data_IF_883184306271
#
_entry.id   IF_883184306271
#
_cell.length_a   1.000
_cell.length_b   1.000
_cell.length_c   1.000
_cell.angle_alpha   90.00
_cell.angle_beta   90.00
_cell.angle_gamma   90.00
#
_symmetry.space_group_name_H-M   'P 1'
#
loop_
_entity.id
_entity.type
_entity.pdbx_description
1 polymer ?
#
# COMPACT_ATOMS: atom_id res chain seq x y z
N UNK A 1 -2.25 -3.06 -19.33
CA UNK A 1 -2.03 -2.46 -18.58
C UNK A 1 -1.07 -1.62 -17.97
N UNK A 2 -1.18 -1.01 -17.19
CA UNK A 2 -0.02 0.42 -16.60
C UNK A 2 1.09 -0.39 -16.29
N UNK A 3 1.22 -1.00 -15.65
CA UNK A 3 2.29 -2.69 -15.14
C UNK A 3 2.80 -3.02 -16.62
N UNK A 4 2.43 -3.57 -17.32
CA UNK A 4 2.97 -3.98 -18.61
C UNK A 4 3.95 -3.25 -19.39
N UNK A 5 3.38 -1.51 -19.34
CA UNK A 5 3.87 -0.92 -20.41
C UNK A 5 5.08 -0.15 -19.15
N UNK A 6 5.26 0.02 -17.93
CA UNK A 6 6.02 0.23 -17.44
C UNK A 6 7.09 -0.29 -17.00
N UNK A 7 6.82 -1.97 -17.30
CA UNK A 7 8.10 -3.11 -17.53
C UNK A 7 8.73 -2.84 -18.64
N UNK A 8 7.81 -2.19 -19.49
CA UNK A 8 8.88 -2.43 -21.46
C UNK A 8 9.74 -0.97 -21.37
N UNK A 9 9.27 0.26 -20.43
CA UNK A 9 10.03 1.27 -19.98
C UNK A 9 11.54 0.76 -19.35
N UNK A 10 11.01 0.22 -18.62
CA UNK A 10 11.96 0.04 -17.51
C UNK A 10 13.57 -1.02 -17.86
N UNK A 11 12.80 -2.09 -18.85
CA UNK A 11 13.87 -2.92 -19.79
C UNK A 11 14.43 -2.10 -20.35
N UNK A 12 13.87 -1.21 -21.41
CA UNK A 12 14.17 -0.39 -22.48
C UNK A 12 15.26 0.95 -21.75
N UNK A 13 15.03 1.19 -20.95
CA UNK A 13 16.01 2.14 -20.12
C UNK A 13 17.14 1.56 -19.46
N UNK A 14 16.99 0.05 -19.13
CA UNK A 14 18.12 -0.44 -17.85
C UNK A 14 18.20 -0.03 -16.75
N UNK A 15 16.47 0.19 -16.01
CA UNK A 15 17.06 0.96 -14.91
C UNK A 15 16.06 -0.47 -13.55
N UNK A 16 16.56 -0.72 -12.74
CA UNK A 16 16.52 -1.64 -11.41
C UNK A 16 15.19 -1.17 -10.87
N UNK A 17 13.56 -1.61 -10.96
CA UNK A 17 12.51 -0.86 -10.79
C UNK A 17 11.63 -1.91 -9.66
N UNK A 18 10.97 -1.41 -8.57
CA UNK A 18 10.20 -2.18 -8.18
C UNK A 18 8.58 -1.21 -8.21
N UNK A 19 8.31 -2.23 -9.31
CA UNK A 19 6.74 -1.34 -9.41
C UNK A 19 5.77 -2.02 -8.65
N UNK A 20 4.88 -1.09 -8.06
CA UNK A 20 3.77 -1.15 -7.40
C UNK A 20 2.48 -1.68 -8.06
N UNK A 21 1.96 -2.46 -8.05
CA UNK A 21 0.35 -3.09 -8.58
C UNK A 21 -0.91 -1.93 -7.58
N UNK A 22 -0.82 -1.05 -8.03
CA UNK A 22 -2.25 -0.20 -7.43
C UNK A 22 -3.40 -0.82 -7.36
N UNK A 23 -4.15 -0.65 -6.56
CA UNK A 23 -5.85 -0.84 -6.68
C UNK A 23 -6.76 0.20 -5.67
N UNK A 24 -7.95 0.23 -6.30
CA UNK A 24 -8.78 0.95 -5.46
C UNK A 24 -10.13 0.06 -5.78
N UNK A 25 -10.99 -0.34 -4.64
CA UNK A 25 -12.27 -1.22 -4.31
C UNK A 25 -13.51 -0.70 -3.65
N UNK A 26 -13.22 0.48 -3.17
CA UNK A 26 -14.02 1.61 -2.33
C UNK A 26 -14.41 2.37 -3.06
N UNK A 27 -15.54 2.82 -3.54
CA UNK A 27 -15.87 3.32 -4.45
C UNK A 27 -16.92 5.14 -3.01
N UNK A 28 -17.20 6.09 -3.70
CA UNK A 28 -18.01 6.86 -2.87
C UNK A 28 -19.06 6.53 -2.27
N UNK A 29 -19.83 5.30 -3.51
CA UNK A 29 -20.78 4.93 -3.12
C UNK A 29 -20.93 3.72 -2.08
N UNK A 30 -19.83 3.05 -2.07
CA UNK A 30 -20.00 2.50 -0.80
C UNK A 30 -18.85 3.05 0.60
N UNK A 31 -18.72 4.31 0.58
CA UNK A 31 -18.37 5.17 2.04
C UNK A 31 -16.96 5.28 1.42
N UNK A 32 -16.08 4.89 0.63
CA UNK A 32 -14.87 5.23 -0.03
C UNK A 32 -14.92 6.74 -0.96
N UNK A 33 -13.40 7.06 -0.99
CA UNK A 33 -13.10 8.69 -0.76
C UNK A 33 -13.19 8.56 -2.71
N UNK A 34 -12.85 7.14 -3.62
CA UNK A 34 -12.28 7.25 -5.09
C UNK A 34 -13.92 7.62 -5.55
N UNK A 35 -13.70 8.12 -6.78
CA UNK A 35 -14.45 7.90 -7.66
C UNK A 35 -15.24 6.64 -8.37
N UNK A 36 -16.49 6.35 -8.20
CA UNK A 36 -16.47 5.28 -8.76
C UNK A 36 -16.47 4.67 -9.95
N UNK A 37 -15.73 5.32 -10.73
CA UNK A 37 -15.47 4.98 -11.77
C UNK A 37 -13.56 4.61 -11.70
N UNK A 38 -13.25 4.90 -10.72
CA UNK A 38 -12.20 4.50 -11.27
C UNK A 38 -11.37 3.10 -9.66
N UNK A 39 -12.67 2.67 -9.30
CA UNK A 39 -12.65 1.48 -8.72
C UNK A 39 -12.38 0.13 -9.76
N UNK A 40 -12.07 -0.69 -9.42
CA UNK A 40 -12.42 -2.43 -9.60
C UNK A 40 -12.81 -3.68 -8.51
N UNK A 41 -13.31 -4.32 -9.11
CA UNK A 41 -13.70 -5.57 -8.51
C UNK A 41 -12.54 -6.04 -7.67
N UNK A 42 -13.17 -6.50 -6.78
CA UNK A 42 -11.60 -7.60 -5.99
C UNK A 42 -11.32 -8.59 -6.67
N UNK A 43 -12.03 -9.53 -7.19
CA UNK A 43 -11.77 -10.69 -8.05
C UNK A 43 -10.92 -9.83 -9.37
N UNK A 44 -11.24 -9.27 -9.97
CA UNK A 44 -9.82 -8.26 -11.10
C UNK A 44 -8.43 -7.61 -10.24
N UNK A 45 -8.80 -7.14 -9.05
CA UNK A 45 -7.53 -6.92 -8.88
C UNK A 45 -6.54 -7.91 -8.28
N UNK A 46 -7.01 -9.01 -7.89
CA UNK A 46 -6.25 -10.21 -7.38
C UNK A 46 -5.94 -10.84 -8.72
N UNK A 47 -6.79 -11.40 -9.38
CA UNK A 47 -6.70 -11.57 -10.95
C UNK A 47 -5.43 -11.38 -11.54
N UNK A 48 -5.30 -9.68 -11.41
CA UNK A 48 -4.54 -8.80 -12.52
C UNK A 48 -3.17 -8.80 -11.61
N UNK A 49 -3.01 -8.86 -10.01
CA UNK A 49 -2.21 -8.91 -9.11
C UNK A 49 -1.33 -10.04 -9.41
N UNK A 50 -1.93 -11.80 -9.47
CA UNK A 50 -1.50 -12.74 -9.65
C UNK A 50 -0.73 -12.99 -11.19
N UNK A 51 -1.40 -12.24 -12.03
CA UNK A 51 -0.71 -12.47 -13.31
C UNK A 51 0.09 -11.87 -13.07
N UNK A 52 -0.02 -10.27 -13.16
CA UNK A 52 1.98 -9.33 -13.30
C UNK A 52 3.07 -10.04 -12.37
N UNK A 53 2.87 -10.46 -11.30
CA UNK A 53 3.74 -11.04 -10.19
C UNK A 53 4.35 -12.31 -11.13
N UNK A 54 3.57 -12.95 -11.22
CA UNK A 54 3.97 -14.44 -12.61
C UNK A 54 4.68 -14.10 -13.81
N UNK A 55 4.36 -13.11 -14.68
CA UNK A 55 4.57 -12.72 -15.42
C UNK A 55 6.04 -11.77 -15.40
N UNK A 56 6.27 -11.09 -14.48
CA UNK A 56 6.97 -10.24 -14.56
C UNK A 56 8.27 -10.31 -13.00
N UNK A 57 7.43 -10.20 -12.20
CA UNK A 57 8.13 -10.80 -10.80
C UNK A 57 9.44 -11.49 -10.85
N UNK A 58 10.88 -11.06 -10.80
CA UNK A 58 12.12 -11.47 -10.58
C UNK A 58 12.66 -11.16 -9.18
N UNK A 59 12.75 -12.61 -8.74
CA UNK A 59 13.45 -12.78 -7.21
C UNK A 59 14.64 -12.61 -6.94
N UNK A 60 15.32 -12.61 -7.82
CA UNK A 60 16.93 -12.84 -7.63
C UNK A 60 17.79 -11.71 -7.19
N UNK A 61 19.09 -12.18 -6.95
CA UNK A 61 19.33 -10.74 -5.85
C UNK A 61 19.73 -9.90 -7.08
N UNK A 62 19.43 -8.57 -7.17
CA UNK A 62 20.26 -7.60 -8.34
C UNK A 62 19.45 -7.65 -9.41
N UNK A 63 17.54 -8.29 -9.16
CA UNK A 63 16.57 -8.48 -10.24
C UNK A 63 16.33 -6.30 -10.62
N UNK A 64 16.13 -6.67 -12.21
CA UNK A 64 15.84 -5.74 -12.85
C UNK A 64 14.32 -4.87 -12.33
N UNK A 65 13.34 -6.24 -12.60
CA UNK A 65 12.26 -6.02 -12.37
C UNK A 65 11.16 -6.65 -11.05
N UNK A 66 10.67 -6.54 -10.01
CA UNK A 66 10.69 -6.74 -8.53
C UNK A 66 8.59 -5.83 -9.14
N UNK A 67 7.77 -6.69 -8.46
CA UNK A 67 6.63 -6.67 -8.02
C UNK A 67 6.53 -6.37 -6.60
N UNK A 68 5.63 -5.37 -6.45
CA UNK A 68 4.43 -5.18 -5.01
C UNK A 68 3.32 -4.99 -5.86
N UNK A 69 2.13 -5.41 -4.49
CA UNK A 69 1.51 -5.28 -4.78
C UNK A 69 1.05 -3.77 -3.40
N UNK A 70 -0.08 -2.91 -4.48
CA UNK A 70 0.03 -1.78 -3.72
C UNK A 70 -1.61 -1.41 -3.45
N UNK A 71 -2.84 -1.80 -2.66
CA UNK A 71 -4.32 -1.38 -3.02
C UNK A 71 -3.81 -0.02 -1.93
N UNK A 72 -4.66 0.94 -2.13
CA UNK A 72 -4.29 2.42 -2.44
C UNK A 72 -4.12 3.40 -1.01
N UNK A 73 -5.14 2.88 -0.16
CA UNK A 73 -5.37 3.73 1.33
C UNK A 73 -6.56 2.68 1.92
N UNK A 74 -6.85 2.69 3.36
CA UNK A 74 -8.12 2.15 3.68
C UNK A 74 -8.93 3.12 3.84
N UNK A 75 -9.02 4.25 3.26
CA UNK A 75 -10.24 4.95 2.04
C UNK A 75 -10.42 4.57 1.24
N UNK A 76 -10.03 3.86 0.29
CA UNK A 76 -10.02 3.44 -1.13
C UNK A 76 -9.97 1.90 -1.39
N UNK A 77 -9.90 1.07 0.03
CA UNK A 77 -9.75 -0.43 -0.75
C UNK A 77 -10.58 -0.92 1.11
N UNK A 78 -11.63 -2.20 0.22
CA UNK A 78 -12.10 -3.06 1.39
C UNK A 78 -11.44 -3.37 2.51
N UNK A 79 -11.59 -3.70 3.40
CA UNK A 79 -10.82 -4.75 4.60
C UNK A 79 -10.37 -6.12 4.00
N UNK A 80 -11.61 -6.41 3.74
CA UNK A 80 -11.43 -8.34 2.80
C UNK A 80 -10.14 -8.24 1.71
N UNK A 81 -10.19 -7.23 0.80
CA UNK A 81 -9.41 -6.98 -0.03
C UNK A 81 -7.78 -6.70 0.49
N UNK A 82 -7.60 -6.02 1.39
CA UNK A 82 -6.43 -5.93 2.60
C UNK A 82 -5.88 -7.13 2.50
N UNK A 83 -6.92 -7.67 3.50
CA UNK A 83 -6.45 -9.15 3.85
C UNK A 83 -6.16 -10.46 2.78
N UNK A 84 -6.85 -10.20 1.63
CA UNK A 84 -6.36 -11.27 0.51
C UNK A 84 -5.59 -10.50 -0.24
N UNK A 85 -4.75 -9.79 -0.14
CA UNK A 85 -3.73 -9.31 -0.66
C UNK A 85 -2.41 -9.46 0.03
N UNK A 86 -2.57 -9.13 1.23
CA UNK A 86 -1.74 -9.88 2.25
C UNK A 86 -1.20 -11.60 1.91
N UNK A 87 -2.53 -12.13 1.95
CA UNK A 87 -2.48 -13.47 1.67
C UNK A 87 -1.54 -13.91 0.61
N UNK A 88 -1.97 -13.11 -0.73
CA UNK A 88 -1.28 -13.28 -1.97
C UNK A 88 0.00 -12.78 -1.70
N UNK A 89 0.54 -11.84 -1.33
CA UNK A 89 1.81 -11.46 -1.36
C UNK A 89 2.52 -12.20 -0.38
N UNK A 90 2.01 -13.20 0.51
CA UNK A 90 2.97 -14.27 1.42
C UNK A 90 2.73 -15.10 0.65
N UNK A 91 2.14 -15.63 -0.30
CA UNK A 91 2.16 -17.07 -1.17
C UNK A 91 3.04 -16.97 -2.28
N UNK A 92 2.83 -15.65 -3.30
CA UNK A 92 3.95 -15.04 -3.82
C UNK A 92 5.15 -14.42 -3.31
N UNK A 93 5.63 -14.68 -2.11
CA UNK A 93 6.52 -13.68 -1.68
C UNK A 93 7.22 -12.67 -2.74
N UNK A 94 5.84 -11.48 -2.90
CA UNK A 94 6.03 -10.15 -3.08
C UNK A 94 6.22 -8.97 -1.73
N UNK A 95 6.47 -8.14 -1.93
CA UNK A 95 6.34 -6.71 -1.11
C UNK A 95 4.62 -6.44 -0.98
N UNK A 96 4.46 -5.47 -0.13
CA UNK A 96 3.49 -4.84 0.15
C UNK A 96 3.55 -3.54 0.49
N UNK A 97 2.90 -2.16 -0.35
CA UNK A 97 2.60 -1.29 0.06
C UNK A 97 1.26 -0.10 0.06
N UNK A 98 1.03 0.31 0.96
CA UNK A 98 -0.11 1.17 0.92
C UNK A 98 0.03 2.86 1.20
N UNK A 99 -0.42 3.70 1.62
CA UNK A 99 -0.73 4.88 2.13
C UNK A 99 -0.73 4.51 3.56
N UNK A 100 -0.47 5.47 4.51
CA UNK A 100 -0.75 5.11 5.81
C UNK A 100 -0.61 6.45 6.80
N UNK A 101 -1.77 6.69 7.50
CA UNK A 101 -1.44 8.15 8.04
C UNK A 101 -0.93 8.96 7.59
N UNK A 102 -1.79 9.49 6.41
CA UNK A 102 -1.13 10.39 5.99
C UNK A 102 -2.14 11.90 6.34
N UNK A 103 -3.40 11.84 6.98
CA UNK A 103 -3.92 12.79 7.37
C UNK A 103 -4.73 12.46 8.46
N UNK A 104 -4.95 13.62 9.77
CA UNK A 104 -6.48 13.23 10.51
C UNK A 104 -7.36 12.64 9.93
N UNK A 105 -8.06 12.96 9.34
CA UNK A 105 -9.36 12.34 8.89
C UNK A 105 -9.04 10.68 8.20
N UNK A 106 -8.25 10.10 8.48
CA UNK A 106 -7.66 8.98 8.01
C UNK A 106 -8.10 8.34 9.35
N UNK A 107 -7.49 8.90 10.36
CA UNK A 107 -7.73 8.18 11.94
C UNK A 107 -9.52 7.67 11.58
N UNK A 108 -9.57 8.79 11.62
CA UNK A 108 -11.33 9.40 12.34
C UNK A 108 -11.78 8.36 11.32
N UNK A 109 -11.53 8.14 10.19
CA UNK A 109 -12.10 6.87 9.33
C UNK A 109 -12.02 5.86 9.70
N UNK A 110 -10.77 5.42 10.11
CA UNK A 110 -10.43 3.85 10.46
C UNK A 110 -11.37 3.85 12.29
N UNK A 111 -10.96 4.28 12.63
CA UNK A 111 -12.19 4.57 14.19
C UNK A 111 -13.33 4.57 14.16
N UNK A 112 -13.89 5.57 13.13
CA UNK A 112 -15.43 5.37 13.08
C UNK A 112 -16.26 4.31 12.24
N UNK A 113 -15.07 3.22 11.33
CA UNK A 113 -15.53 2.39 10.39
C UNK A 113 -15.06 0.86 10.69
N UNK A 114 -13.88 0.66 11.62
CA UNK A 114 -13.50 -0.47 11.60
C UNK A 114 -13.56 -0.41 13.29
N UNK A 115 -13.41 0.10 13.93
CA UNK A 115 -13.23 0.62 16.00
C UNK A 115 -11.38 0.73 15.93
N UNK A 116 -10.22 0.81 14.92
CA UNK A 116 -8.87 0.71 15.02
C UNK A 116 -8.30 1.85 14.98
N UNK A 117 -7.27 2.77 15.07
CA UNK A 117 -5.95 3.09 14.63
C UNK A 117 -5.77 2.60 13.67
N UNK A 118 -4.65 3.55 12.51
CA UNK A 118 -4.41 3.12 11.42
C UNK A 118 -3.57 1.92 11.25
N UNK A 119 -2.68 1.39 12.55
CA UNK A 119 -1.56 0.78 12.22
C UNK A 119 -1.72 -0.36 13.10
N UNK A 120 -3.55 -0.34 14.21
CA UNK A 120 -3.99 -1.22 14.45
C UNK A 120 -4.57 -2.45 13.61
N UNK A 121 -5.14 -1.42 12.25
CA UNK A 121 -6.10 -1.92 11.23
C UNK A 121 -4.90 -2.32 10.25
N UNK A 122 -3.68 -2.19 10.17
CA UNK A 122 -2.68 -2.91 9.39
C UNK A 122 -2.22 -4.18 9.84
N UNK A 123 -2.04 -3.84 11.48
CA UNK A 123 -1.91 -5.59 11.88
C UNK A 123 -3.11 -6.61 11.81
N UNK A 124 -4.47 -5.76 11.82
CA UNK A 124 -5.49 -6.75 11.44
C UNK A 124 -5.89 -7.68 10.13
N UNK A 125 -5.57 -6.98 9.29
CA UNK A 125 -5.34 -7.19 8.11
C UNK A 125 -3.98 -8.00 7.41
N UNK A 126 -3.07 -8.19 8.42
CA UNK A 126 -1.78 -8.91 7.91
C UNK A 126 -0.92 -8.47 7.51
N UNK A 127 -0.93 -6.89 7.57
CA UNK A 127 0.59 -6.13 6.62
C UNK A 127 1.45 -5.59 7.71
N UNK A 128 1.63 -5.73 9.06
CA UNK A 128 1.98 -5.82 9.94
C UNK A 128 3.71 -6.35 10.16
N UNK A 129 4.55 -6.19 9.02
CA UNK A 129 5.42 -7.03 8.97
C UNK A 129 6.30 -6.70 8.19
N UNK A 130 7.56 -6.91 8.04
CA UNK A 130 9.14 -6.40 7.39
C UNK A 130 9.03 -6.26 5.65
N UNK A 131 8.09 -6.96 5.07
CA UNK A 131 7.67 -7.18 4.04
C UNK A 131 7.21 -5.99 3.42
N UNK A 132 6.19 -5.02 4.31
CA UNK A 132 5.49 -4.38 3.90
C UNK A 132 6.42 -2.50 4.01
N UNK A 133 6.02 -2.03 3.57
CA UNK A 133 6.59 -0.17 3.47
C UNK A 133 5.34 0.65 3.22
N UNK A 134 5.13 1.75 3.78
CA UNK A 134 3.99 2.75 4.05
C UNK A 134 4.35 3.87 3.50
N UNK A 135 3.81 4.78 2.37
CA UNK A 135 3.98 6.35 2.53
C UNK A 135 3.19 6.88 3.66
N UNK A 136 4.18 8.39 3.74
CA UNK A 136 3.39 9.39 4.59
C UNK A 136 3.54 8.83 6.26
N UNK A 137 3.28 8.64 6.45
CA UNK A 137 3.26 8.39 8.02
C UNK A 137 3.26 9.62 8.86
N UNK A 138 2.25 10.37 8.80
CA UNK A 138 2.73 11.95 9.64
C UNK A 138 2.03 11.70 10.97
N UNK A 139 0.59 11.12 10.86
CA UNK A 139 -0.29 10.84 12.28
C UNK A 139 -0.01 9.33 12.84
N UNK A 140 1.31 9.00 13.26
CA UNK A 140 1.91 7.89 13.94
C UNK A 140 1.32 8.67 15.40
N UNK A 141 1.55 7.86 16.80
CA UNK A 141 1.28 8.09 18.01
C UNK A 141 2.75 7.35 18.41
N UNK A 142 3.07 7.57 19.74
CA UNK A 142 4.57 6.99 20.16
C UNK A 142 4.30 5.25 20.13
N UNK A 143 3.65 4.95 20.74
CA UNK A 143 2.88 3.41 20.73
C UNK A 143 3.01 2.81 18.88
N UNK A 144 2.32 3.30 18.05
CA UNK A 144 2.42 3.15 16.85
C UNK A 144 3.48 2.96 15.99
N UNK A 145 4.95 3.99 16.43
CA UNK A 145 6.11 4.16 16.15
C UNK A 145 6.64 2.92 16.26
N UNK A 146 6.90 2.68 17.60
CA UNK A 146 7.54 1.55 18.37
C UNK A 146 6.91 0.43 17.50
N UNK A 147 5.77 -0.18 18.03
CA UNK A 147 5.29 -1.44 16.73
C UNK A 147 5.71 -1.29 15.32
N UNK A 148 5.45 -0.43 14.50
CA UNK A 148 5.83 -0.23 13.16
C UNK A 148 7.21 -0.23 13.66
N UNK A 149 8.37 -0.30 14.27
CA UNK A 149 9.73 -0.39 14.01
C UNK A 149 10.21 -1.78 14.89
N UNK A 150 9.36 -2.16 15.60
CA UNK A 150 9.66 -3.90 16.14
C UNK A 150 8.93 -4.56 14.95
N UNK A 151 8.04 -4.12 14.20
CA UNK A 151 7.65 -5.13 13.00
C UNK A 151 8.76 -4.89 11.58
N UNK A 152 9.39 -3.85 11.79
CA UNK A 152 10.44 -3.46 10.54
C UNK A 152 9.61 -2.82 9.08
N UNK A 153 8.74 -2.44 9.66
CA UNK A 153 8.11 -1.63 8.36
C UNK A 153 8.18 -0.19 8.16
N UNK A 154 8.86 -0.12 6.77
CA UNK A 154 9.18 0.30 5.92
C UNK A 154 8.50 1.99 6.04
N UNK A 155 8.99 3.53 5.98
CA UNK A 155 8.38 4.23 5.78
C UNK A 155 8.78 4.93 4.19
N UNK A 156 8.28 5.35 3.70
CA UNK A 156 8.45 6.06 2.00
C UNK A 156 8.21 7.90 2.65
N UNK A 157 9.04 8.64 2.81
CA UNK A 157 8.83 10.15 3.41
C UNK A 157 8.12 11.25 2.25
N UNK A 158 7.23 11.80 2.46
CA UNK A 158 6.72 12.28 0.85
C UNK A 158 6.53 13.52 1.17
N UNK A 159 7.87 14.64 1.81
CA UNK A 159 7.57 16.03 1.90
C UNK A 159 6.79 17.12 0.78
N UNK A 160 7.42 16.99 -0.15
CA UNK A 160 6.75 18.11 -1.25
C UNK A 160 4.60 17.26 -1.15
N UNK A 161 4.49 16.47 -1.03
CA UNK A 161 2.90 15.91 -1.01
C UNK A 161 2.57 16.12 0.42
N UNK A 162 3.41 16.41 0.96
CA UNK A 162 2.25 16.60 2.72
C UNK A 162 2.63 18.03 3.01
N UNK A 163 3.73 18.82 2.15
CA UNK A 163 3.10 19.90 2.39
C UNK A 163 2.59 20.38 1.42
N UNK A 164 2.13 20.48 0.46
CA UNK A 164 1.27 20.60 -0.61
C UNK A 164 -0.45 20.70 0.29
N UNK A 165 -0.62 19.69 0.63
CA UNK A 165 -1.61 19.01 1.09
C UNK A 165 -1.92 19.58 2.75
N UNK A 166 -1.15 20.51 3.20
CA UNK A 166 -0.53 20.63 4.86
C UNK A 166 -1.61 19.22 5.71
N UNK A 167 -0.73 17.67 5.31
CA UNK A 167 -0.71 16.86 5.85
C UNK A 167 0.16 16.92 7.31
N UNK A 168 1.12 18.07 7.88
CA UNK A 168 2.18 17.80 8.55
C UNK A 168 3.29 17.25 8.14
N UNK A 169 4.25 17.10 9.57
CA UNK A 169 5.84 16.36 9.04
C UNK A 169 5.62 14.95 9.50
N UNK A 170 6.13 14.25 9.09
CA UNK A 170 6.82 13.04 9.38
C UNK A 170 7.48 12.50 9.99
N UNK A 171 7.73 11.68 11.20
CA UNK A 171 8.40 11.43 12.31
C UNK A 171 9.47 10.27 11.86
N UNK A 172 9.71 10.20 11.15
CA UNK A 172 10.31 9.14 10.33
C UNK A 172 12.02 8.79 10.64
N UNK A 173 12.19 9.90 11.66
CA UNK A 173 13.51 9.70 12.57
C UNK A 173 13.60 9.19 13.98
N UNK A 174 12.53 9.31 14.10
CA UNK A 174 12.54 8.51 15.71
C UNK A 174 12.16 6.81 15.63
#
# INVERSE_FOLDING_TARGET
>A
NAIDIEVEAAKAIGCRVVLARGSMSLGQEDGGLPPSQTVQSAKTIIEDSERVIKEFHDRGSGALIQIALAPCSPFSVSKDLMSSTAELAKELDVRLHTHLAETEDEETFCLQRFGLRPVEYLEQVGWLHSGTWVAHGIHFNQEEIAQLGSAKVGITHCPTSNMLLGSGICRGVE
#
